data_IF_723352596755
#
_entry.id   IF_723352596755
#
_cell.length_a   1.000
_cell.length_b   1.000
_cell.length_c   1.000
_cell.angle_alpha   90.00
_cell.angle_beta   90.00
_cell.angle_gamma   90.00
#
_symmetry.space_group_name_H-M   'P 1'
#
loop_
_entity.id
_entity.type
_entity.pdbx_description
1 polymer ?
#
# COMPACT_ATOMS: atom_id res chain seq x y z
N UNK A 1 6.17 -21.53 9.37
CA UNK A 1 5.23 -21.72 8.41
C UNK A 1 5.98 -20.88 7.12
N UNK A 2 6.72 -22.22 6.10
CA UNK A 2 8.01 -21.61 5.10
C UNK A 2 6.76 -21.38 4.06
N UNK A 3 6.78 -20.20 3.68
CA UNK A 3 5.71 -19.83 2.29
C UNK A 3 6.58 -20.19 1.10
N UNK A 4 6.11 -20.53 0.22
CA UNK A 4 6.65 -21.25 -1.16
C UNK A 4 6.87 -19.92 -1.71
N UNK A 5 7.93 -19.78 -2.63
CA UNK A 5 8.33 -18.51 -3.61
C UNK A 5 7.59 -18.23 -4.58
N UNK A 6 6.43 -19.21 -4.75
CA UNK A 6 5.20 -18.48 -5.49
C UNK A 6 4.41 -17.44 -4.80
N UNK A 7 4.41 -17.88 -3.50
CA UNK A 7 3.76 -17.28 -1.92
C UNK A 7 4.05 -16.18 -2.43
N UNK A 8 5.19 -15.91 -1.94
CA UNK A 8 6.18 -14.93 -1.78
C UNK A 8 6.17 -13.64 -2.81
N UNK A 9 6.19 -14.08 -3.75
CA UNK A 9 5.71 -13.43 -5.19
C UNK A 9 4.61 -12.65 -5.18
N UNK A 10 3.56 -13.12 -5.63
CA UNK A 10 2.10 -12.79 -5.45
C UNK A 10 1.55 -12.00 -3.88
N UNK A 11 2.47 -11.92 -3.09
CA UNK A 11 1.96 -11.15 -2.18
C UNK A 11 2.21 -9.86 -2.32
N UNK A 12 1.42 -8.58 -2.62
CA UNK A 12 1.59 -7.53 -2.67
C UNK A 12 2.08 -6.83 -1.37
N UNK A 13 2.20 -7.35 -0.38
CA UNK A 13 2.90 -6.65 0.42
C UNK A 13 4.43 -6.59 0.04
N UNK A 14 4.73 -7.93 0.24
CA UNK A 14 6.09 -8.91 0.65
C UNK A 14 6.91 -8.00 -0.90
N UNK A 15 6.38 -7.73 -2.13
CA UNK A 15 6.63 -7.75 -3.34
C UNK A 15 6.74 -6.04 -3.43
N UNK A 16 5.72 -5.39 -2.89
CA UNK A 16 6.28 -3.87 -3.24
C UNK A 16 6.97 -3.27 -1.78
N UNK A 17 7.09 -3.87 -0.69
CA UNK A 17 7.43 -3.26 0.37
C UNK A 17 9.10 -2.84 0.42
N UNK A 18 10.17 -3.88 -0.27
CA UNK A 18 11.06 -3.25 -0.76
C UNK A 18 11.60 -1.79 -1.37
N UNK A 19 10.39 -1.33 -2.13
CA UNK A 19 10.54 -0.16 -3.03
C UNK A 19 10.17 0.55 -2.17
N UNK A 20 8.82 0.52 -0.84
CA UNK A 20 8.74 1.32 -0.47
C UNK A 20 9.33 1.96 0.65
N UNK A 21 9.63 1.06 1.10
CA UNK A 21 11.22 1.39 2.34
C UNK A 21 12.09 2.11 1.93
N UNK A 22 12.32 2.34 0.70
CA UNK A 22 13.72 3.43 0.23
C UNK A 22 12.40 4.79 0.19
N UNK A 23 11.06 5.04 0.64
CA UNK A 23 10.28 5.92 0.73
C UNK A 23 10.18 6.17 1.74
N UNK A 24 10.99 7.11 2.65
CA UNK A 24 10.70 7.74 3.39
C UNK A 24 9.23 8.26 3.69
N UNK A 25 8.99 9.14 3.27
CA UNK A 25 7.58 9.82 3.27
C UNK A 25 6.77 8.75 3.31
N UNK A 26 6.20 7.79 2.23
CA UNK A 26 5.37 6.60 2.42
C UNK A 26 5.86 6.03 3.69
N UNK A 27 6.69 5.30 3.97
CA UNK A 27 6.83 4.94 5.29
C UNK A 27 6.37 5.48 6.29
N UNK A 28 6.66 6.85 6.65
CA UNK A 28 6.23 7.39 7.70
C UNK A 28 4.69 7.71 7.76
N UNK A 29 4.12 7.76 6.59
CA UNK A 29 2.80 7.95 6.53
C UNK A 29 1.77 6.77 7.21
N UNK A 30 2.71 5.41 6.68
CA UNK A 30 2.09 4.22 7.17
C UNK A 30 2.26 4.11 8.37
N UNK A 31 3.10 4.02 9.09
CA UNK A 31 3.37 4.32 10.33
C UNK A 31 2.96 5.45 11.18
N UNK A 32 2.60 6.32 10.85
CA UNK A 32 1.90 7.14 11.07
C UNK A 32 0.05 6.25 11.41
N UNK A 33 -0.06 5.95 10.48
CA UNK A 33 -1.75 5.38 10.10
C UNK A 33 -1.64 4.14 11.03
N UNK A 34 -1.05 3.22 11.12
CA UNK A 34 -0.47 1.95 11.99
C UNK A 34 -0.65 2.68 13.72
N UNK A 35 -0.25 3.35 13.60
CA UNK A 35 0.43 4.06 14.98
C UNK A 35 -1.17 4.59 15.92
N UNK A 36 -2.04 5.65 14.86
CA UNK A 36 -3.24 5.59 15.08
C UNK A 36 -4.52 4.89 15.20
N UNK A 37 -4.17 3.11 14.67
CA UNK A 37 -5.23 2.30 14.98
C UNK A 37 -4.43 1.41 15.74
N UNK A 38 -3.10 1.53 16.42
CA UNK A 38 -2.82 0.63 17.41
C UNK A 38 -3.17 0.83 18.63
N UNK A 39 -3.55 1.57 19.22
CA UNK A 39 -4.60 1.74 20.14
C UNK A 39 -5.79 0.63 20.15
N UNK A 40 -6.70 0.45 19.45
CA UNK A 40 -7.69 -0.44 18.81
C UNK A 40 -6.98 -1.82 18.78
N UNK A 41 -5.75 -1.67 18.18
CA UNK A 41 -5.49 -3.51 18.48
C UNK A 41 -4.53 -4.10 18.92
N UNK A 42 -4.07 -3.47 20.22
CA UNK A 42 -3.68 -3.63 21.34
C UNK A 42 -3.67 -4.95 22.17
N UNK A 43 -5.09 -5.37 22.15
CA UNK A 43 -5.50 -6.38 23.04
C UNK A 43 -5.67 -7.23 21.94
N UNK A 44 -5.76 -7.17 20.72
CA UNK A 44 -6.20 -8.51 19.48
C UNK A 44 -5.17 -9.19 19.62
N UNK A 45 -5.28 -10.47 18.80
CA UNK A 45 -4.27 -11.54 18.58
C UNK A 45 -3.31 -10.72 17.24
N UNK A 46 -1.81 -11.39 17.31
CA UNK A 46 -0.90 -11.20 16.31
C UNK A 46 -1.37 -11.61 15.30
N UNK A 47 -2.19 -12.36 14.45
CA UNK A 47 -2.79 -12.95 12.77
C UNK A 47 -3.89 -11.33 13.01
N UNK A 48 -4.58 -10.87 14.00
CA UNK A 48 -5.86 -9.97 13.76
C UNK A 48 -5.08 -8.50 13.44
N UNK A 49 -3.90 -8.84 14.29
CA UNK A 49 -3.04 -7.05 14.12
C UNK A 49 -2.29 -7.51 12.75
N UNK A 50 -1.92 -8.45 12.20
CA UNK A 50 -1.16 -8.51 10.61
C UNK A 50 -1.93 -8.33 9.89
N UNK A 51 -3.64 -8.51 9.54
CA UNK A 51 -4.38 -8.85 8.38
C UNK A 51 -4.99 -7.41 8.30
N UNK A 52 -4.98 -6.18 9.97
CA UNK A 52 -5.76 -5.23 10.29
C UNK A 52 -4.35 -4.27 9.57
N UNK A 53 -3.31 -4.16 9.75
CA UNK A 53 -2.16 -3.67 9.27
C UNK A 53 -1.73 -4.12 7.55
N UNK A 54 -2.12 -5.09 7.13
CA UNK A 54 -2.31 -5.27 5.72
C UNK A 54 -3.40 -4.64 5.01
N UNK A 55 -4.70 -4.96 5.91
CA UNK A 55 -5.90 -3.59 5.01
C UNK A 55 -5.17 -2.26 5.58
N UNK A 56 -4.93 -2.04 6.19
CA UNK A 56 -4.27 -0.25 6.01
C UNK A 56 -3.15 -0.24 4.87
N UNK A 57 -1.95 -1.31 4.65
CA UNK A 57 -1.35 -1.36 3.85
C UNK A 57 -1.85 -1.43 2.35
N UNK A 58 -2.95 -2.11 2.05
CA UNK A 58 -3.91 -2.09 0.46
C UNK A 58 -4.59 -0.68 0.22
N UNK A 59 -4.93 -0.14 1.52
CA UNK A 59 -6.03 0.89 0.86
C UNK A 59 -4.90 2.30 1.41
N UNK A 60 -3.85 2.44 1.37
CA UNK A 60 -2.92 3.00 1.36
C UNK A 60 -1.19 3.06 0.70
N UNK A 61 -0.13 2.76 1.40
CA UNK A 61 1.05 2.43 0.66
C UNK A 61 1.00 2.03 -1.24
N UNK A 62 -0.35 1.12 -0.99
CA UNK A 62 -0.11 -0.07 -2.42
C UNK A 62 -1.26 0.85 -3.25
N UNK A 63 -2.06 1.56 -2.83
CA UNK A 63 -3.01 2.18 -3.58
C UNK A 63 -2.46 3.19 -4.38
N UNK A 64 -1.70 4.21 -3.33
CA UNK A 64 -1.50 5.41 -3.91
C UNK A 64 0.15 5.36 -4.58
N UNK A 65 0.80 4.11 -4.31
CA UNK A 65 2.11 3.69 -4.84
C UNK A 65 1.66 3.41 -6.75
N UNK A 66 0.93 2.51 -6.69
CA UNK A 66 0.43 1.65 -7.71
C UNK A 66 -0.91 3.06 -8.64
N UNK A 67 -1.26 3.36 -8.12
CA UNK A 67 -2.34 4.16 -9.08
C UNK A 67 -2.63 5.98 -9.11
N UNK A 68 -1.60 6.17 -7.82
CA UNK A 68 -1.10 7.85 -8.04
C UNK A 68 -0.36 8.42 -8.88
N UNK A 69 -0.66 9.31 -9.84
CA UNK A 69 0.23 10.17 -10.41
C UNK A 69 1.18 11.28 -9.61
N UNK A 70 1.94 10.66 -8.91
CA UNK A 70 2.64 11.16 -8.35
C UNK A 70 4.14 11.08 -8.57
N UNK A 71 5.13 12.12 -8.68
CA UNK A 71 6.37 12.48 -9.21
C UNK A 71 7.66 11.68 -8.34
N UNK A 72 8.48 10.57 -8.84
CA UNK A 72 9.18 10.10 -8.26
C UNK A 72 9.78 10.62 -6.70
N UNK A 73 9.93 9.82 -6.67
CA UNK A 73 10.67 10.07 -4.28
C UNK A 73 12.26 10.30 -4.95
N UNK A 74 12.58 11.87 -4.86
CA UNK A 74 13.72 12.50 -4.46
C UNK A 74 13.99 13.36 -3.31
N UNK A 75 14.93 13.16 -2.46
CA UNK A 75 15.02 13.58 -1.31
C UNK A 75 15.27 15.03 -1.06
N UNK A 76 16.13 15.31 -2.29
CA UNK A 76 16.72 16.86 -2.61
C UNK A 76 15.60 17.61 -3.19
N UNK A 77 14.46 17.18 -3.67
CA UNK A 77 13.50 17.58 -4.52
C UNK A 77 12.55 18.03 -3.82
N UNK A 78 12.52 19.18 -3.35
CA UNK A 78 11.34 20.24 -1.94
C UNK A 78 10.62 19.94 -2.51
N UNK A 79 10.30 20.78 -3.97
CA UNK A 79 8.68 20.78 -4.64
C UNK A 79 8.15 19.56 -4.74
N UNK A 80 8.89 18.13 -5.69
CA UNK A 80 8.18 17.03 -5.94
C UNK A 80 7.91 16.23 -4.45
N UNK A 81 8.46 16.44 -3.29
CA UNK A 81 8.09 16.62 -1.62
C UNK A 81 6.84 16.96 -1.03
N UNK A 82 6.79 18.07 -1.69
CA UNK A 82 5.72 19.41 -1.20
C UNK A 82 4.66 18.39 -1.82
N UNK A 83 4.19 17.91 -3.34
CA UNK A 83 3.37 17.47 -4.45
C UNK A 83 2.64 15.94 -3.38
N UNK A 84 4.30 15.34 -3.36
CA UNK A 84 3.92 13.97 -2.69
C UNK A 84 2.96 13.84 -1.50
N UNK A 85 3.35 14.63 -0.31
CA UNK A 85 2.55 15.09 0.94
C UNK A 85 1.31 14.93 0.59
N UNK A 86 1.06 16.30 -0.27
CA UNK A 86 -0.67 16.55 -0.30
C UNK A 86 -0.82 15.50 -0.64
N UNK A 87 -0.79 14.29 -1.95
CA UNK A 87 -1.32 13.45 -2.12
C UNK A 87 -1.71 12.01 -1.24
N UNK A 88 -0.62 12.22 -0.65
CA UNK A 88 -0.26 11.15 0.56
C UNK A 88 -1.68 11.42 1.68
N UNK A 89 -1.67 13.12 2.00
CA UNK A 89 -2.30 13.66 2.73
C UNK A 89 -4.09 13.54 2.43
N UNK A 90 -4.11 13.98 1.22
CA UNK A 90 -5.47 13.50 0.58
C UNK A 90 -6.13 12.21 0.87
N UNK A 91 -5.11 10.93 0.57
CA UNK A 91 -5.36 9.45 0.82
C UNK A 91 -5.74 9.49 2.01
N UNK A 92 -5.42 9.82 3.05
CA UNK A 92 -5.23 9.46 4.51
C UNK A 92 -6.40 10.30 4.35
N UNK A 93 -7.03 11.61 4.65
CA UNK A 93 -8.15 12.04 4.33
C UNK A 93 -9.28 11.04 4.16
N UNK A 94 -9.06 10.92 3.00
CA UNK A 94 -10.28 10.36 2.73
C UNK A 94 -10.54 8.78 3.06
N UNK A 95 -9.24 8.04 3.71
CA UNK A 95 -9.42 6.82 4.44
C UNK A 95 -10.03 7.23 5.63
N UNK A 96 -9.75 7.91 6.30
CA UNK A 96 -10.12 8.29 7.54
C UNK A 96 -12.37 8.33 7.30
N UNK A 97 -12.68 9.44 6.29
CA UNK A 97 -13.62 9.12 6.19
C UNK A 97 -14.63 8.16 5.74
N UNK A 98 -13.77 7.98 4.42
CA UNK A 98 -14.93 6.40 4.11
C UNK A 98 -14.19 4.94 4.37
N UNK A 99 -13.08 4.52 4.89
CA UNK A 99 -12.42 3.72 5.41
C UNK A 99 -11.61 2.39 4.35
N UNK A 100 -12.21 2.76 3.20
CA UNK A 100 -11.75 2.55 1.81
C UNK A 100 -10.66 3.30 1.16
N UNK A 101 -10.25 2.50 0.54
CA UNK A 101 -9.16 3.16 -1.31
C UNK A 101 -10.17 3.83 -2.21
N UNK A 102 -10.93 3.60 -2.20
CA UNK A 102 -12.04 3.63 -3.35
C UNK A 102 -12.40 5.10 -3.58
N UNK A 103 -12.59 6.12 -2.41
CA UNK A 103 -12.98 7.21 -3.07
C UNK A 103 -11.68 7.90 -3.55
N UNK A 104 -10.84 7.41 -3.01
CA UNK A 104 -9.45 8.11 -3.73
C UNK A 104 -9.67 7.75 -5.02
N UNK A 105 -9.90 6.52 -5.57
CA UNK A 105 -9.29 6.08 -6.98
C UNK A 105 -10.66 6.27 -7.85
N UNK A 106 -11.74 6.65 -7.30
CA UNK A 106 -13.00 7.33 -8.12
C UNK A 106 -13.09 8.81 -8.15
N UNK A 107 -11.91 9.64 -7.50
CA UNK A 107 -11.77 11.55 -6.97
C UNK A 107 -11.06 11.72 -7.70
N UNK A 108 -9.54 11.03 -7.83
CA UNK A 108 -8.57 11.57 -8.19
C UNK A 108 -7.89 11.18 -9.04
N UNK A 109 -6.72 11.98 -10.10
CA UNK A 109 -6.81 11.35 -11.31
C UNK A 109 -5.55 9.89 -11.13
N UNK A 110 -5.59 8.80 -11.18
CA UNK A 110 -5.45 7.37 -10.98
C UNK A 110 -5.04 6.99 -11.94
N UNK A 111 -3.67 6.28 -12.34
CA UNK A 111 -3.08 5.00 -12.82
C UNK A 111 -4.47 3.99 -12.98
N UNK A 112 -4.99 2.93 -13.80
CA UNK A 112 -5.31 2.03 -14.39
C UNK A 112 -5.15 1.18 -13.34
N UNK A 113 -5.45 0.38 -11.99
CA UNK A 113 -5.38 -0.92 -10.93
C UNK A 113 -4.90 -1.66 -12.24
N UNK A 114 -3.48 -2.46 -12.05
CA UNK A 114 -3.21 -3.60 -12.68
C UNK A 114 -3.63 -5.01 -12.20
N UNK A 115 -4.74 -5.42 -12.87
CA UNK A 115 -5.13 -7.12 -12.35
C UNK A 115 -4.52 -7.92 -12.30
N UNK A 116 -3.68 -8.12 -13.07
CA UNK A 116 -1.87 -8.95 -13.33
C UNK A 116 -1.76 -9.10 -11.63
N UNK A 117 -1.30 -7.98 -11.05
CA UNK A 117 -0.67 -7.69 -9.54
C UNK A 117 -1.31 -8.67 -8.70
N UNK A 118 -2.63 -9.35 -8.88
CA UNK A 118 -3.38 -9.91 -8.17
C UNK A 118 -3.81 -10.99 -8.65
N UNK A 119 -3.33 -11.20 -9.52
CA UNK A 119 -3.98 -12.46 -10.79
C UNK A 119 -3.17 -13.96 -10.37
N UNK A 120 -3.40 -15.15 -10.28
CA UNK A 120 -2.67 -16.38 -10.79
C UNK A 120 -2.72 -16.55 -12.45
N UNK A 121 -1.38 -17.02 -12.47
CA UNK A 121 -1.49 -17.60 -13.85
C UNK A 121 -1.85 -18.96 -13.83
N UNK A 122 -2.97 -19.79 -14.28
CA UNK A 122 -3.44 -21.08 -14.34
C UNK A 122 -2.62 -21.93 -14.94
N UNK A 123 -2.49 -21.33 -16.73
CA UNK A 123 -2.24 -21.79 -17.74
C UNK A 123 -1.01 -21.15 -18.42
N UNK A 124 0.06 -20.63 -17.95
CA UNK A 124 1.30 -20.19 -18.42
C UNK A 124 2.06 -21.24 -18.04
N UNK A 125 3.04 -21.12 -18.69
CA UNK A 125 4.63 -21.69 -18.89
C UNK A 125 5.17 -21.63 -17.43
N UNK A 126 4.64 -21.19 -16.38
CA UNK A 126 5.17 -21.34 -15.52
C UNK A 126 3.71 -21.47 -13.82
N UNK A 127 2.96 -21.82 -14.49
CA UNK A 127 2.10 -22.07 -13.66
C UNK A 127 2.27 -24.06 -12.85
N UNK A 128 1.83 -23.81 -11.57
CA UNK A 128 2.52 -24.61 -10.72
C UNK A 128 1.75 -25.89 -11.19
N UNK A 129 2.15 -27.27 -11.17
CA UNK A 129 1.69 -28.41 -11.28
C UNK A 129 1.48 -29.14 -10.32
#
# INVERSE_FOLDING_TARGET
MILTFSEIIYDPFLSLFPILADQPDIMDQLRNLWNAKLNTMKNKSESEQAASFYRIFMNTAYCVHNTAIMPPYRIWDVEALALRQQLLKKCEDMLREYRTSTRFLLTEPCLPLNIYDYSFDLLGRHALD
#
